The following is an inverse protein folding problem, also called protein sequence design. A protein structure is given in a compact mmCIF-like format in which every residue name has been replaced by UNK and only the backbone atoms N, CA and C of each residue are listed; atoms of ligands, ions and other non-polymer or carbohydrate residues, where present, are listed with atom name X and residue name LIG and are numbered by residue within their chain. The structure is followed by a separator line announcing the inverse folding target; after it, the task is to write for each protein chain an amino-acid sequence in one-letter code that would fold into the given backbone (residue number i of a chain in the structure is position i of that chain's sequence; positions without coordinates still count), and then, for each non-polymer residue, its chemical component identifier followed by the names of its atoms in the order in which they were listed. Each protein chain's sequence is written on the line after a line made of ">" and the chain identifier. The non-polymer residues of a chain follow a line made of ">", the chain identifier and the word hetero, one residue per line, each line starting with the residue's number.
data_IF_673980062133
#
_entry.id   IF_673980062133
#
_cell.length_a   1.000
_cell.length_b   1.000
_cell.length_c   1.000
_cell.angle_alpha   90.00
_cell.angle_beta   90.00
_cell.angle_gamma   90.00
#
_symmetry.space_group_name_H-M   'P 1'
#
loop_
_entity.id
_entity.type
_entity.pdbx_description
1 polymer ?
#
# COMPACT_ATOMS: atom_id res chain seq x y z
N UNK A 1 -8.26 -5.47 -16.42
CA UNK A 1 -7.73 -7.09 -17.17
C UNK A 1 -6.77 -6.61 -17.08
N UNK A 2 -5.44 -6.55 -16.66
CA UNK A 2 -4.90 -6.42 -16.83
C UNK A 2 -3.56 -7.82 -18.00
N UNK A 3 -2.99 -7.63 -18.87
CA UNK A 3 -2.59 -8.30 -19.76
C UNK A 3 -0.94 -8.15 -19.58
N UNK A 4 -0.12 -9.29 -19.30
CA UNK A 4 1.30 -9.31 -18.79
C UNK A 4 1.63 -9.33 -17.51
N UNK A 5 1.07 -9.53 -16.11
CA UNK A 5 1.54 -10.07 -15.15
C UNK A 5 2.03 -11.10 -14.53
N UNK A 6 3.20 -11.01 -14.06
CA UNK A 6 3.57 -12.87 -13.19
C UNK A 6 2.29 -13.19 -12.46
N UNK A 7 2.89 -14.36 -11.82
CA UNK A 7 1.65 -15.68 -11.62
C UNK A 7 1.93 -14.80 -9.64
N UNK A 8 3.05 -14.23 -9.45
CA UNK A 8 3.54 -13.66 -7.56
C UNK A 8 2.41 -12.28 -7.88
N UNK A 9 2.52 -11.69 -9.01
CA UNK A 9 1.87 -10.04 -9.17
C UNK A 9 0.43 -10.48 -9.07
N UNK A 10 -0.33 -11.56 -9.80
CA UNK A 10 -1.65 -11.89 -10.30
C UNK A 10 -1.86 -12.52 -8.20
N UNK A 11 -1.29 -13.04 -7.56
CA UNK A 11 -1.35 -13.21 -6.14
C UNK A 11 -1.66 -11.75 -5.11
N UNK A 12 -0.42 -11.24 -5.71
CA UNK A 12 -0.06 -9.72 -4.65
C UNK A 12 -1.44 -9.08 -5.05
N UNK A 13 -2.03 -8.79 -6.13
CA UNK A 13 -3.28 -7.85 -6.41
C UNK A 13 -4.67 -8.65 -5.87
N UNK A 14 -4.35 -10.18 -5.91
CA UNK A 14 -5.97 -11.23 -5.37
C UNK A 14 -5.55 -10.81 -3.72
N UNK A 15 -3.96 -10.77 -2.95
CA UNK A 15 -4.06 -10.62 -1.77
C UNK A 15 -4.56 -9.11 -1.19
N UNK A 16 -4.29 -7.93 -1.96
CA UNK A 16 -5.41 -6.69 -2.10
C UNK A 16 -6.40 -6.67 -2.05
N UNK A 17 -6.78 -7.37 -2.98
CA UNK A 17 -8.16 -7.33 -2.95
C UNK A 17 -9.21 -7.87 -2.12
N UNK A 18 -8.46 -9.09 -2.00
CA UNK A 18 -9.08 -10.17 -0.46
C UNK A 18 -9.03 -9.15 0.98
N UNK A 19 -7.93 -8.64 1.45
CA UNK A 19 -7.48 -7.24 2.27
C UNK A 19 -8.72 -6.19 2.23
N UNK A 20 -8.64 -5.73 0.82
CA UNK A 20 -10.05 -4.52 0.81
C UNK A 20 -11.60 -4.99 1.22
N UNK A 21 -11.60 -6.58 0.96
CA UNK A 21 -12.96 -6.97 0.95
C UNK A 21 -13.09 -7.15 2.49
N UNK A 22 -12.34 -7.80 2.92
CA UNK A 22 -12.44 -7.62 4.32
C UNK A 22 -12.63 -6.56 5.04
N UNK A 23 -11.68 -5.41 5.00
CA UNK A 23 -11.77 -4.45 5.99
C UNK A 23 -12.23 -3.30 5.84
N UNK A 24 -12.44 -2.76 4.38
CA UNK A 24 -12.99 -1.70 3.81
C UNK A 24 -14.26 -1.90 2.79
N UNK A 25 -15.36 -2.55 3.30
CA UNK A 25 -16.34 -2.81 2.48
C UNK A 25 -17.23 -1.75 2.33
N UNK A 26 -17.83 -1.20 1.26
CA UNK A 26 -18.19 0.07 1.12
C UNK A 26 -18.97 0.89 2.03
N UNK A 27 -20.29 -0.43 2.90
CA UNK A 27 -20.69 0.11 4.15
C UNK A 27 -20.04 0.97 5.25
N UNK A 28 -18.80 -0.15 5.47
CA UNK A 28 -17.83 0.56 6.60
C UNK A 28 -17.17 1.90 6.29
N UNK A 29 -16.78 1.95 4.85
CA UNK A 29 -15.71 3.14 4.48
C UNK A 29 -16.89 4.47 4.67
N UNK A 30 -18.56 4.31 4.29
CA UNK A 30 -19.24 5.20 4.33
C UNK A 30 -19.91 5.81 6.11
N UNK A 31 -19.98 4.77 6.98
CA UNK A 31 -19.69 5.41 8.21
C UNK A 31 -18.83 5.68 8.73
N UNK A 32 -17.10 5.88 8.68
CA UNK A 32 -16.29 6.47 8.93
C UNK A 32 -15.91 7.39 7.76
N UNK A 33 -16.65 7.86 6.38
CA UNK A 33 -16.33 8.82 5.99
C UNK A 33 -15.98 10.03 5.96
N UNK A 34 -16.34 10.96 7.52
CA UNK A 34 -16.26 11.74 7.66
C UNK A 34 -14.83 12.32 8.43
N UNK A 35 -14.10 10.86 9.12
CA UNK A 35 -13.32 10.86 10.27
C UNK A 35 -12.02 10.65 8.80
N UNK A 36 -12.24 9.52 7.78
CA UNK A 36 -11.51 9.61 6.55
C UNK A 36 -11.43 10.81 5.71
N UNK A 37 -12.08 11.66 5.80
CA UNK A 37 -11.83 13.36 5.12
C UNK A 37 -11.50 13.69 5.43
N UNK A 38 -11.33 13.32 7.18
CA UNK A 38 -10.91 14.67 8.18
C UNK A 38 -8.86 13.93 7.93
N UNK A 39 -8.76 13.20 7.15
CA UNK A 39 -7.11 12.32 7.42
C UNK A 39 -6.82 11.55 8.44
N UNK A 40 -7.93 11.42 9.35
CA UNK A 40 -7.99 10.11 10.44
C UNK A 40 -7.51 8.60 9.78
N UNK A 41 -6.78 7.29 10.31
CA UNK A 41 -6.04 6.46 10.04
C UNK A 41 -7.52 5.45 9.80
N UNK A 42 -7.72 4.79 8.81
CA UNK A 42 -8.37 3.76 8.59
C UNK A 42 -8.19 2.74 10.16
N UNK A 43 -8.74 2.37 10.71
CA UNK A 43 -8.85 1.36 11.85
C UNK A 43 -8.11 -0.07 11.36
N UNK A 44 -7.99 -0.09 9.90
CA UNK A 44 -6.58 -1.53 9.43
C UNK A 44 -5.63 -1.38 9.18
N UNK A 45 -5.32 0.59 9.32
CA UNK A 45 -4.09 0.81 8.59
C UNK A 45 -2.86 -0.13 9.07
N UNK A 46 -2.89 -0.40 10.44
CA UNK A 46 -1.92 -1.11 10.81
C UNK A 46 -1.70 -2.64 10.59
N UNK A 47 -2.56 -3.04 10.31
CA UNK A 47 -2.94 -4.13 9.45
C UNK A 47 -2.25 -4.49 7.97
N UNK A 48 -2.82 -3.69 7.33
CA UNK A 48 -1.93 -3.33 6.00
C UNK A 48 -0.67 -2.95 6.12
N UNK A 49 0.08 -2.08 7.21
CA UNK A 49 0.81 -2.10 7.54
C UNK A 49 1.39 -3.38 8.13
N UNK A 50 1.29 -3.99 8.84
CA UNK A 50 2.05 -5.22 9.05
C UNK A 50 2.03 -6.34 7.99
N UNK A 51 1.41 -6.28 6.97
CA UNK A 51 1.23 -7.51 5.77
C UNK A 51 1.99 -6.69 5.19
N UNK A 52 3.31 -5.71 4.72
CA UNK A 52 4.17 -5.34 4.28
C UNK A 52 3.51 -4.33 2.68
N UNK A 53 2.32 -4.06 2.17
CA UNK A 53 2.06 -3.85 1.33
C UNK A 53 2.87 -2.64 0.49
N UNK A 54 2.23 -1.47 1.80
CA UNK A 54 3.25 -0.49 1.47
C UNK A 54 4.92 -0.21 1.46
N UNK A 55 5.45 -0.68 1.64
CA UNK A 55 6.78 -1.50 1.95
C UNK A 55 7.30 -2.20 0.55
N UNK A 56 6.46 -2.78 -0.09
CA UNK A 56 6.96 -3.92 -1.33
C UNK A 56 8.14 -3.77 -1.73
N UNK A 57 8.21 -2.34 -2.46
CA UNK A 57 9.24 -2.16 -3.32
C UNK A 57 10.36 -1.57 -2.24
N UNK A 58 10.29 -1.49 -1.20
CA UNK A 58 11.49 -1.31 -0.39
C UNK A 58 12.25 -2.52 -0.33
N UNK A 59 13.65 -1.89 0.32
CA UNK A 59 14.82 -3.18 0.20
C UNK A 59 14.48 -3.81 1.14
N UNK A 60 14.55 -5.28 1.65
CA UNK A 60 14.58 -6.01 2.74
C UNK A 60 15.39 -5.50 3.90
N UNK A 61 16.35 -4.85 3.64
CA UNK A 61 17.57 -3.88 5.12
C UNK A 61 16.88 -3.47 5.52
N UNK A 62 15.60 -2.65 4.96
CA UNK A 62 14.62 -1.57 6.17
C UNK A 62 13.21 -2.25 6.38
N UNK A 63 13.02 -3.31 5.92
CA UNK A 63 11.95 -4.21 6.43
C UNK A 63 11.06 -4.07 4.70
N UNK A 64 11.52 -3.72 4.03
CA UNK A 64 10.48 -4.10 2.41
C UNK A 64 10.38 -5.19 2.53
N UNK A 65 10.30 -5.58 1.02
CA UNK A 65 10.03 -6.60 0.11
C UNK A 65 11.65 -6.99 -1.19
N UNK A 66 11.98 -5.94 -1.36
CA UNK A 66 12.76 -5.87 -2.39
C UNK A 66 11.58 -5.67 -4.03
N UNK A 67 10.66 -5.41 -4.00
CA UNK A 67 9.75 -5.93 -4.99
C UNK A 67 10.36 -4.28 -6.16
N UNK A 68 10.03 -5.34 -7.65
CA UNK A 68 9.97 -3.79 -8.32
C UNK A 68 8.92 -2.78 -8.32
N UNK A 69 9.47 -1.73 -9.57
CA UNK A 69 8.18 -0.65 -9.60
C UNK A 69 6.72 -1.24 -10.03
N UNK A 70 6.89 -2.14 -11.19
CA UNK A 70 5.95 -2.78 -11.70
C UNK A 70 5.17 -3.74 -10.12
N UNK A 71 5.61 -4.28 -9.39
CA UNK A 71 4.75 -5.08 -8.29
C UNK A 71 3.93 -3.63 -7.07
N UNK A 72 5.15 -2.71 -7.62
CA UNK A 72 4.45 -1.42 -6.49
C UNK A 72 2.85 -1.09 -7.23
N UNK A 73 3.07 -0.75 -8.42
CA UNK A 73 2.14 -0.87 -9.61
C UNK A 73 0.51 -1.58 -9.51
N UNK A 74 0.74 -2.59 -9.48
CA UNK A 74 0.38 -3.44 -9.49
C UNK A 74 -0.71 -3.32 -8.11
N UNK A 75 -0.09 -3.53 -7.08
CA UNK A 75 -0.44 -3.24 -5.17
C UNK A 75 -1.24 -2.10 -5.75
N UNK A 76 -0.72 -0.28 -6.17
CA UNK A 76 -1.56 0.61 -5.81
C UNK A 76 -3.14 0.57 -7.06
N UNK A 77 -2.59 -0.53 -7.86
CA UNK A 77 -3.69 -0.73 -8.64
C UNK A 77 -4.75 -1.36 -7.86
N UNK A 78 -4.46 -2.37 -7.42
CA UNK A 78 -5.33 -3.68 -6.86
C UNK A 78 -6.35 -2.71 -5.51
N UNK A 79 -5.53 -1.58 -4.85
CA UNK A 79 -5.98 -0.89 -4.03
C UNK A 79 -6.87 0.19 -4.25
N UNK A 80 -6.36 0.35 -5.55
CA UNK A 80 -7.50 1.70 -6.42
C UNK A 80 -8.53 1.04 -6.87
N UNK A 81 -8.73 0.23 -7.23
CA UNK A 81 -9.25 -0.14 -7.82
C UNK A 81 -10.65 -1.02 -6.57
N UNK A 82 -10.34 -1.43 -5.49
CA UNK A 82 -10.95 -1.64 -4.31
C UNK A 82 -11.84 0.02 -3.42
N UNK A 83 -11.08 0.63 -4.13
CA UNK A 83 -11.53 2.01 -3.31
C UNK A 83 -10.68 2.42 -1.81
N UNK A 84 -10.15 1.79 -1.78
CA UNK A 84 -9.25 1.27 -0.26
C UNK A 84 -8.62 3.31 0.56
N UNK A 85 -9.63 3.45 1.50
CA UNK A 85 -9.68 4.33 1.70
C UNK A 85 -7.99 4.58 2.88
N UNK A 86 -7.70 6.27 2.88
CA UNK A 86 -6.62 6.03 3.70
C UNK A 86 -4.97 6.31 2.95
N UNK A 87 -3.58 6.14 3.71
CA UNK A 87 -2.61 7.10 3.01
C UNK A 87 -1.89 6.12 2.19
N UNK A 88 -2.33 5.35 1.43
CA UNK A 88 -1.65 4.04 0.69
C UNK A 88 -0.66 4.57 -0.43
N UNK A 89 -0.70 5.83 -1.48
CA UNK A 89 -0.39 5.89 -2.06
C UNK A 89 0.79 6.97 -1.93
N UNK A 90 0.37 8.44 -0.76
CA UNK A 90 1.47 8.40 0.01
C UNK A 90 2.29 8.54 0.42
N UNK A 91 1.97 6.95 1.57
CA UNK A 91 2.79 6.20 1.98
C UNK A 91 4.30 5.52 1.58
N UNK A 92 3.82 5.25 -0.02
CA UNK A 92 4.55 4.24 -0.85
C UNK A 92 5.60 5.52 -1.68
N UNK A 93 4.85 7.16 -1.96
CA UNK A 93 5.58 7.80 -2.67
C UNK A 93 6.66 8.18 -1.58
N UNK A 94 5.94 8.52 -0.54
CA UNK A 94 6.99 9.11 0.47
C UNK A 94 8.71 8.16 0.74
N UNK A 95 8.11 7.01 0.65
CA UNK A 95 9.18 6.00 0.91
C UNK A 95 10.01 5.81 -0.20
N UNK A 96 9.58 6.32 -1.16
CA UNK A 96 10.35 5.63 -2.51
C UNK A 96 10.79 7.23 -2.47
N UNK A 97 10.67 8.21 -2.35
CA UNK A 97 11.22 10.03 -2.39
C UNK A 97 12.58 9.60 -1.08
N UNK A 98 12.32 8.97 0.10
CA UNK A 98 12.81 8.71 0.98
C UNK A 98 14.19 8.12 0.56
N UNK A 99 14.02 6.98 -0.27
CA UNK A 99 15.09 5.99 -0.67
C UNK A 99 15.92 7.06 -1.63
N UNK A 100 15.53 8.26 -2.33
CA UNK A 100 16.54 8.98 -3.05
C UNK A 100 17.74 9.73 -2.19
N UNK A 101 17.54 9.58 -1.23
CA UNK A 101 18.52 10.88 -0.08
C UNK A 101 19.72 10.30 0.29
N UNK A 102 20.16 9.07 -0.30
CA UNK A 102 21.35 8.59 0.47
C UNK A 102 21.12 8.57 2.21
N UNK A 103 22.63 8.43 2.18
CA UNK A 103 22.99 8.25 3.53
C UNK A 103 23.61 9.63 4.57
N UNK A 104 22.72 10.39 4.32
CA UNK A 104 22.19 11.49 4.68
C UNK A 104 22.09 11.74 6.08
N UNK A 105 21.96 12.43 6.87
CA UNK A 105 21.93 12.28 8.45
C UNK A 105 20.30 12.10 8.20
N UNK A 106 19.53 12.69 7.39
CA UNK A 106 17.57 12.56 7.47
C UNK A 106 17.21 11.03 7.12
N UNK A 107 19.00 10.08 6.85
CA UNK A 107 18.38 8.57 6.41
C UNK A 107 18.75 7.89 7.44
N UNK A 108 19.14 8.50 8.49
CA UNK A 108 19.66 7.57 9.85
C UNK A 108 18.52 8.06 10.84
N UNK A 109 17.66 8.68 10.93
CA UNK A 109 17.10 9.33 11.73
C UNK A 109 16.11 8.33 12.05
#
# INVERSE_FOLDING_TARGET
>A
MTIGLMPEQLQLADAVAQFAARHAPMDKTRESFDALAAGELPQWWDEFAANGFHAIHLPEEVGGQGGTLTDTAVMVEAASVALLPGPVLPTVTASAVAMLSGDGPAARA
#
